data_IF_281595921409
#
_entry.id   IF_281595921409
#
_cell.length_a   1.000
_cell.length_b   1.000
_cell.length_c   1.000
_cell.angle_alpha   90.00
_cell.angle_beta   90.00
_cell.angle_gamma   90.00
#
_symmetry.space_group_name_H-M   'P 1'
#
loop_
_entity.id
_entity.type
_entity.pdbx_description
1 polymer ?
#
# COMPACT_ATOMS: atom_id res chain seq x y z
N UNK A 1 -30.45 -19.20 8.61
CA UNK A 1 -29.52 -18.67 9.70
C UNK A 1 -28.12 -19.73 8.89
N UNK A 2 -27.82 -18.96 7.58
CA UNK A 2 -27.65 -17.25 7.54
C UNK A 2 -27.11 -16.51 8.66
N UNK A 3 -26.05 -15.75 8.23
CA UNK A 3 -25.55 -15.02 6.92
C UNK A 3 -24.00 -15.28 6.75
N UNK A 4 -23.34 -15.87 5.89
CA UNK A 4 -23.19 -17.33 5.72
C UNK A 4 -21.50 -17.87 5.05
N UNK A 5 -20.84 -17.18 4.23
CA UNK A 5 -19.03 -17.56 3.88
C UNK A 5 -18.84 -16.25 3.50
N UNK A 6 -17.47 -15.64 3.62
CA UNK A 6 -16.84 -14.85 3.20
C UNK A 6 -15.40 -15.55 2.58
N UNK A 7 -15.65 -16.09 1.17
CA UNK A 7 -15.41 -16.41 -0.20
C UNK A 7 -14.84 -14.60 0.11
N UNK A 8 -13.70 -14.26 -0.83
CA UNK A 8 -12.91 -14.80 -1.62
C UNK A 8 -11.24 -14.87 -1.58
N UNK A 9 -10.83 -15.75 -2.12
CA UNK A 9 -9.35 -15.49 -2.23
C UNK A 9 -8.95 -15.71 -3.08
N UNK A 10 -9.37 -13.75 -3.83
CA UNK A 10 -8.98 -13.63 -5.37
C UNK A 10 -7.21 -13.00 -5.64
N UNK A 11 -6.86 -13.91 -6.00
CA UNK A 11 -5.91 -14.40 -7.28
C UNK A 11 -4.87 -15.79 -7.08
N UNK A 12 -5.55 -16.47 -7.72
CA UNK A 12 -4.68 -18.01 -7.91
C UNK A 12 -4.15 -17.35 -9.42
N UNK A 13 -2.63 -17.81 -9.31
CA UNK A 13 -1.68 -18.14 -10.08
C UNK A 13 -0.41 -18.21 -10.10
N UNK A 14 -0.12 -19.28 -10.06
CA UNK A 14 1.48 -20.01 -9.24
C UNK A 14 2.35 -19.23 -10.04
N UNK A 15 3.08 -18.09 -9.09
CA UNK A 15 3.81 -17.62 -9.10
C UNK A 15 4.60 -17.22 -8.13
N UNK A 16 6.09 -17.09 -8.02
CA UNK A 16 6.74 -16.58 -6.57
C UNK A 16 6.78 -14.96 -6.45
N UNK A 17 5.49 -14.58 -5.89
CA UNK A 17 5.37 -13.02 -5.43
C UNK A 17 6.14 -12.84 -4.36
N UNK A 18 6.61 -12.47 -4.08
CA UNK A 18 7.53 -11.66 -2.74
C UNK A 18 7.41 -10.35 -2.41
N UNK A 19 6.37 -9.86 -1.11
CA UNK A 19 6.21 -8.68 -1.03
C UNK A 19 6.78 -8.36 0.58
N UNK A 20 7.99 -7.27 0.25
CA UNK A 20 8.65 -6.45 1.38
C UNK A 20 8.57 -5.31 1.76
N UNK A 21 8.56 -4.85 2.92
CA UNK A 21 8.42 -3.70 3.24
C UNK A 21 9.57 -2.96 3.75
N UNK A 22 10.53 -2.29 3.80
CA UNK A 22 11.15 -1.81 4.42
C UNK A 22 11.19 -0.27 4.99
N UNK A 23 11.31 0.05 6.19
CA UNK A 23 10.88 1.61 6.90
C UNK A 23 12.18 2.03 7.22
N UNK A 24 12.84 3.45 6.34
CA UNK A 24 14.13 4.13 6.84
C UNK A 24 13.60 5.63 7.15
N UNK A 25 13.48 5.35 8.64
CA UNK A 25 12.99 7.14 9.14
C UNK A 25 11.71 7.68 8.57
N UNK A 26 12.10 8.54 7.43
CA UNK A 26 10.76 9.23 6.42
C UNK A 26 10.72 8.40 4.89
N UNK A 27 11.29 7.55 4.31
CA UNK A 27 10.97 6.38 3.88
C UNK A 27 10.53 5.04 3.87
N UNK A 28 9.51 4.64 3.43
CA UNK A 28 8.65 3.62 3.03
C UNK A 28 9.15 2.92 2.00
N UNK A 29 9.87 1.88 1.43
CA UNK A 29 10.33 1.72 0.61
C UNK A 29 8.98 0.26 0.34
N UNK A 30 8.67 -0.29 -0.37
CA UNK A 30 7.94 -1.01 -1.18
C UNK A 30 8.20 -1.35 -2.31
N UNK A 31 8.61 -3.24 -1.95
CA UNK A 31 9.07 -4.34 -3.27
C UNK A 31 8.45 -5.07 -3.14
N UNK A 32 8.28 -5.53 -4.31
CA UNK A 32 7.27 -6.72 -5.13
C UNK A 32 8.72 -7.22 -6.02
N UNK A 33 9.14 -8.91 -5.61
CA UNK A 33 10.02 -9.60 -6.27
C UNK A 33 8.96 -10.70 -7.34
N UNK A 34 9.22 -10.70 -8.54
CA UNK A 34 8.35 -11.68 -9.22
C UNK A 34 9.57 -13.05 -9.62
N UNK A 35 9.10 -13.87 -10.35
CA UNK A 35 10.01 -14.31 -11.75
C UNK A 35 10.18 -13.70 -13.07
N UNK A 36 9.42 -12.73 -12.73
CA UNK A 36 9.64 -11.64 -14.03
C UNK A 36 10.52 -10.29 -14.20
N UNK A 37 10.63 -10.13 -12.51
CA UNK A 37 11.70 -9.06 -12.14
C UNK A 37 11.38 -8.14 -11.16
N UNK A 38 11.91 -7.38 -10.62
CA UNK A 38 11.39 -6.70 -9.44
C UNK A 38 10.85 -5.14 -9.31
N UNK A 39 9.94 -5.02 -8.58
CA UNK A 39 9.39 -3.31 -8.78
C UNK A 39 9.51 -2.81 -7.34
N UNK A 40 9.95 -1.77 -6.77
CA UNK A 40 10.21 -0.86 -5.77
C UNK A 40 9.61 -0.02 -6.00
N UNK A 41 8.47 0.73 -5.12
CA UNK A 41 8.17 2.11 -4.36
C UNK A 41 8.42 2.58 -3.41
N UNK A 42 8.82 4.12 -3.71
CA UNK A 42 9.59 4.74 -2.49
C UNK A 42 8.33 5.55 -2.02
N UNK A 43 8.35 5.72 -0.78
CA UNK A 43 7.49 6.88 -0.38
C UNK A 43 7.82 7.88 0.60
N UNK A 44 8.36 8.47 0.42
CA UNK A 44 8.67 9.52 1.55
C UNK A 44 7.40 10.14 2.25
N UNK A 45 7.01 9.67 3.59
CA UNK A 45 6.11 10.45 3.61
C UNK A 45 6.26 11.87 4.47
N UNK A 46 7.04 12.29 5.17
CA UNK A 46 7.43 13.49 5.59
C UNK A 46 7.38 14.42 4.05
N UNK A 47 7.72 14.49 2.54
CA UNK A 47 6.93 15.03 1.72
C UNK A 47 6.11 14.80 1.39
N UNK A 48 4.82 13.88 1.62
CA UNK A 48 3.58 13.90 1.61
C UNK A 48 2.84 14.82 1.94
N UNK A 49 1.93 15.57 0.87
CA UNK A 49 1.29 16.79 1.61
C UNK A 49 -0.46 16.31 2.11
N UNK A 50 -0.47 15.04 2.03
CA UNK A 50 -1.92 14.43 2.43
C UNK A 50 -2.59 14.45 1.57
N UNK A 51 -2.70 14.60 -0.16
CA UNK A 51 -3.46 15.15 -0.83
C UNK A 51 -4.56 14.33 -1.65
N UNK A 52 -4.26 12.93 -0.94
CA UNK A 52 -5.23 12.41 -1.76
C UNK A 52 -5.35 11.94 -2.92
N UNK A 53 -4.28 12.27 -4.05
CA UNK A 53 -4.42 12.02 -5.43
C UNK A 53 -3.99 10.24 -5.53
N UNK A 54 -3.02 9.94 -4.82
CA UNK A 54 -2.45 8.57 -4.87
C UNK A 54 -3.86 7.60 -4.88
N UNK A 55 -4.86 7.72 -4.02
CA UNK A 55 -5.49 6.91 -3.18
C UNK A 55 -6.58 7.00 -4.66
N UNK A 56 -7.38 8.78 -4.80
CA UNK A 56 -7.83 8.38 -6.03
C UNK A 56 -7.69 7.89 -7.65
N UNK A 57 -6.61 7.72 -7.95
CA UNK A 57 -6.13 6.99 -9.12
C UNK A 57 -5.70 5.47 -9.27
N UNK A 58 -5.29 5.01 -7.44
CA UNK A 58 -5.15 3.57 -7.66
C UNK A 58 -6.72 2.40 -8.41
N UNK A 59 -6.25 1.57 -9.00
CA UNK A 59 -7.33 1.43 -9.61
C UNK A 59 -7.57 -0.28 -8.94
N UNK A 60 -6.90 -0.59 -8.00
CA UNK A 60 -7.14 -1.56 -6.64
C UNK A 60 -7.15 -0.76 -5.89
N UNK A 61 -7.45 0.43 -5.37
CA UNK A 61 -8.13 0.74 -4.18
C UNK A 61 -7.18 0.32 -3.01
N UNK A 62 -5.97 0.19 -3.24
CA UNK A 62 -4.55 -0.70 -2.25
C UNK A 62 -4.33 0.85 -1.36
N UNK A 63 -4.18 1.92 -1.54
CA UNK A 63 -4.16 2.94 -0.92
C UNK A 63 -4.84 3.91 0.20
N UNK A 64 -5.06 3.98 1.55
CA UNK A 64 -5.90 4.61 2.60
C UNK A 64 -5.57 6.01 3.21
N UNK A 65 -6.48 7.38 3.25
CA UNK A 65 -5.84 8.15 3.77
C UNK A 65 -5.66 7.95 5.28
N UNK A 66 -4.40 8.19 5.74
CA UNK A 66 -3.82 7.85 7.44
C UNK A 66 -5.02 8.94 7.83
N UNK A 67 -4.82 8.97 9.23
CA UNK A 67 -5.67 9.68 10.43
C UNK A 67 -4.61 10.80 10.73
N UNK A 68 -5.08 11.76 9.87
CA UNK A 68 -4.16 13.05 9.97
C UNK A 68 -4.77 14.16 11.49
N UNK A 69 -5.73 13.27 12.06
CA UNK A 69 -6.02 13.93 12.98
C UNK A 69 -4.78 13.59 14.48
N UNK A 70 -4.38 12.14 14.00
CA UNK A 70 -3.01 11.87 14.84
C UNK A 70 -1.92 12.63 14.65
N UNK A 71 -1.70 12.79 13.59
CA UNK A 71 -0.09 13.35 12.72
C UNK A 71 0.11 14.79 14.02
N UNK A 72 -1.01 15.48 14.10
CA UNK A 72 -1.32 17.13 14.46
C UNK A 72 -0.92 16.59 15.71
N UNK A 73 -1.19 15.32 16.76
CA UNK A 73 -0.96 15.34 18.24
C UNK A 73 0.97 14.90 18.43
N UNK A 74 1.64 14.70 17.34
CA UNK A 74 3.03 14.70 17.78
C UNK A 74 3.41 13.07 17.24
N UNK A 75 2.75 12.37 16.60
CA UNK A 75 2.98 10.90 16.08
C UNK A 75 3.62 10.91 14.56
N UNK A 76 4.67 10.22 14.72
CA UNK A 76 5.16 10.01 12.90
C UNK A 76 4.20 8.72 12.85
N UNK A 77 3.19 9.37 11.82
CA UNK A 77 2.21 8.54 11.17
C UNK A 77 2.06 8.97 9.84
N UNK A 78 2.34 8.35 8.55
CA UNK A 78 2.09 8.61 7.10
C UNK A 78 0.95 8.84 6.81
N UNK A 79 0.63 10.30 6.21
CA UNK A 79 -0.83 10.69 6.22
C UNK A 79 -1.57 9.74 4.73
N UNK A 80 -0.88 8.48 4.24
CA UNK A 80 -1.13 7.56 3.26
C UNK A 80 -0.99 6.44 3.15
N UNK A 81 -1.42 5.23 4.26
CA UNK A 81 -1.24 3.94 3.83
C UNK A 81 -1.62 3.14 2.60
N UNK A 82 -0.39 1.95 2.78
CA UNK A 82 -0.76 1.31 1.54
C UNK A 82 -0.64 0.37 1.69
N UNK A 83 -1.25 -0.76 1.08
CA UNK A 83 -2.14 -2.00 0.91
C UNK A 83 -1.18 -3.01 0.24
N UNK A 84 -0.27 -3.85 0.69
CA UNK A 84 0.54 -4.68 0.25
C UNK A 84 -0.13 -5.51 -0.26
N UNK A 85 -1.07 -6.27 -0.56
CA UNK A 85 -1.58 -7.33 -0.21
C UNK A 85 -2.75 -7.02 -1.63
N UNK A 86 -3.54 -5.57 -1.61
CA UNK A 86 -4.26 -5.46 -2.68
C UNK A 86 -3.11 -4.78 -3.74
N UNK A 87 -2.07 -3.91 -3.38
CA UNK A 87 -1.06 -3.47 -4.30
C UNK A 87 -0.63 -4.54 -5.48
N UNK A 88 -0.69 -3.75 -6.77
CA UNK A 88 -0.40 -4.73 -7.67
C UNK A 88 1.21 -3.97 -8.65
N UNK A 89 1.80 -3.23 -7.76
CA UNK A 89 2.90 -2.42 -8.20
C UNK A 89 2.89 -1.81 -9.36
N UNK A 90 1.39 -1.14 -9.63
CA UNK A 90 0.78 -0.69 -11.41
C UNK A 90 1.84 1.05 -11.38
N UNK A 91 2.24 1.83 -10.63
CA UNK A 91 3.30 2.92 -10.48
C UNK A 91 2.00 3.89 -11.14
N UNK A 92 0.91 3.47 -10.96
CA UNK A 92 -0.22 4.83 -11.30
C UNK A 92 0.39 5.66 -9.75
N UNK A 93 0.62 5.62 -8.67
CA UNK A 93 0.67 6.28 -7.41
C UNK A 93 1.64 7.48 -7.28
#
# INVERSE_FOLDING_TARGET
MSEELEEECAVEQSLSVEKEMDVEGSHIMYRQKTDKGTRTLDYDYKRCIGCGLCVRICPTEALEAGPIHEIATGMDAPPVMLDLDKCTFCSMC
#
